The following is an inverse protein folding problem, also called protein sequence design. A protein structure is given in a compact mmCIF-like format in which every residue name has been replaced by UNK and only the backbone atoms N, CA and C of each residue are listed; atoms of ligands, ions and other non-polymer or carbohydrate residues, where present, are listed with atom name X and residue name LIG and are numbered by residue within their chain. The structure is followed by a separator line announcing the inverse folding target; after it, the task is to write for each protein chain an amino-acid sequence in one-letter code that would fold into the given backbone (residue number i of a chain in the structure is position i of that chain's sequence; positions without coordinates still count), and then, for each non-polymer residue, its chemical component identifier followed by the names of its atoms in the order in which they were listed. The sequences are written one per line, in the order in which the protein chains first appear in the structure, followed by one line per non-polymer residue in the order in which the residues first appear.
data_IF_427096508111
#
_entry.id   IF_427096508111
#
_cell.length_a   1.000
_cell.length_b   1.000
_cell.length_c   1.000
_cell.angle_alpha   90.00
_cell.angle_beta   90.00
_cell.angle_gamma   90.00
#
_symmetry.space_group_name_H-M   'P 1'
#
loop_
_entity.id
_entity.type
_entity.pdbx_description
1 polymer ?
#
# COMPACT_ATOMS: atom_id res chain seq x y z
N UNK A 1 -17.51 -23.53 15.44
CA UNK A 1 -16.92 -24.53 15.35
C UNK A 1 -17.17 -24.97 13.60
N UNK A 2 -17.68 -25.62 13.51
CA UNK A 2 -18.10 -26.18 12.06
C UNK A 2 -17.42 -25.01 10.74
N UNK A 3 -18.28 -24.00 11.13
CA UNK A 3 -17.64 -23.06 9.94
C UNK A 3 -16.33 -22.66 9.93
N UNK A 4 -14.98 -22.92 10.87
CA UNK A 4 -14.34 -22.71 10.73
C UNK A 4 -13.23 -23.79 10.35
N UNK A 5 -13.15 -24.75 10.94
CA UNK A 5 -13.00 -26.54 10.26
C UNK A 5 -13.51 -26.39 8.81
N UNK A 6 -14.67 -25.93 8.06
CA UNK A 6 -15.06 -25.51 6.58
C UNK A 6 -14.06 -24.80 5.69
N UNK A 7 -13.20 -23.71 6.28
CA UNK A 7 -12.45 -22.67 6.03
C UNK A 7 -11.09 -23.58 5.53
N UNK A 8 -10.86 -23.90 7.44
CA UNK A 8 -9.63 -24.40 7.41
C UNK A 8 -9.20 -25.62 6.25
N UNK A 9 -10.08 -26.88 6.29
CA UNK A 9 -9.94 -27.52 5.04
C UNK A 9 -10.14 -26.79 3.68
N UNK A 10 -10.65 -25.91 3.36
CA UNK A 10 -11.12 -25.30 2.00
C UNK A 10 -9.48 -24.58 1.61
N UNK A 11 -9.01 -24.22 2.51
CA UNK A 11 -7.61 -23.72 2.48
C UNK A 11 -6.46 -24.94 2.28
N UNK A 12 -6.70 -25.42 2.94
CA UNK A 12 -5.82 -26.76 2.88
C UNK A 12 -5.76 -27.46 1.37
N UNK A 13 -6.77 -27.64 0.81
CA UNK A 13 -7.47 -28.13 -0.11
C UNK A 13 -6.74 -26.87 -1.23
N UNK A 14 -6.52 -26.00 -1.19
CA UNK A 14 -6.33 -25.24 -2.64
C UNK A 14 -4.94 -24.52 -2.19
N UNK A 15 -4.21 -24.90 -0.57
CA UNK A 15 -2.59 -24.86 -0.99
C UNK A 15 -2.01 -25.51 -1.72
N UNK A 16 -1.07 -24.77 -1.90
CA UNK A 16 0.39 -25.34 -3.27
C UNK A 16 1.15 -26.48 -1.73
N UNK A 17 1.28 -27.45 -2.04
CA UNK A 17 2.03 -28.62 -1.10
C UNK A 17 3.19 -28.90 -1.53
N UNK A 18 4.43 -28.48 -0.41
CA UNK A 18 5.79 -29.13 -1.16
C UNK A 18 6.40 -29.58 0.51
N UNK A 19 7.21 -31.05 -0.45
CA UNK A 19 7.10 -31.93 0.40
C UNK A 19 8.81 -31.35 0.87
N UNK A 20 9.32 -31.42 0.01
CA UNK A 20 11.10 -30.79 0.20
C UNK A 20 11.26 -29.94 0.91
N UNK A 21 12.11 -30.11 2.12
CA UNK A 21 12.67 -29.15 2.99
C UNK A 21 12.81 -27.76 2.33
N UNK A 22 12.10 -26.23 3.36
CA UNK A 22 12.65 -25.14 2.67
C UNK A 22 14.50 -24.93 2.96
N UNK A 23 14.89 -24.27 1.91
CA UNK A 23 16.24 -23.82 1.98
C UNK A 23 16.92 -23.22 3.35
N UNK A 24 17.90 -23.81 3.46
CA UNK A 24 18.38 -22.58 4.90
C UNK A 24 18.96 -21.30 3.69
N UNK A 25 18.66 -20.39 4.90
CA UNK A 25 18.92 -19.12 4.15
C UNK A 25 19.41 -17.95 5.48
N UNK A 26 20.03 -16.89 4.43
CA UNK A 26 20.31 -15.50 5.56
C UNK A 26 18.88 -15.09 6.43
N UNK A 27 17.86 -14.98 5.19
CA UNK A 27 16.66 -14.52 5.26
C UNK A 27 15.44 -15.37 5.27
N UNK A 28 14.76 -14.95 6.16
CA UNK A 28 13.38 -15.16 6.36
C UNK A 28 12.74 -14.24 5.83
N UNK A 29 11.46 -14.14 4.17
CA UNK A 29 10.28 -13.34 3.84
C UNK A 29 9.42 -14.15 4.17
N UNK A 30 8.54 -13.07 5.18
CA UNK A 30 7.08 -13.48 5.62
C UNK A 30 6.26 -13.29 4.63
N UNK A 31 5.38 -13.32 4.44
CA UNK A 31 4.04 -13.31 2.78
C UNK A 31 4.97 -12.89 1.63
N UNK A 32 5.90 -13.30 1.37
CA UNK A 32 6.49 -13.38 -0.54
C UNK A 32 6.88 -12.05 -1.04
N UNK A 33 6.53 -10.47 -0.30
CA UNK A 33 6.30 -9.40 -1.12
C UNK A 33 8.36 -8.68 -0.97
N UNK A 34 9.06 -9.32 -1.81
CA UNK A 34 10.34 -9.25 -1.94
C UNK A 34 10.87 -7.22 -2.16
N UNK A 35 9.83 -6.76 -3.18
CA UNK A 35 10.15 -6.47 -3.85
C UNK A 35 10.60 -4.36 -2.89
N UNK A 36 10.11 -4.64 -2.25
CA UNK A 36 10.97 -3.48 -1.13
C UNK A 36 12.56 -3.46 -1.08
N UNK A 37 12.80 -5.11 -0.79
CA UNK A 37 13.62 -5.38 -0.29
C UNK A 37 15.15 -5.41 -0.91
N UNK A 38 14.64 -5.79 -2.33
CA UNK A 38 15.63 -6.58 -3.59
C UNK A 38 16.95 -5.29 -4.13
N UNK A 39 16.67 -4.28 -3.89
CA UNK A 39 17.72 -3.19 -4.07
C UNK A 39 18.97 -3.42 -2.98
N UNK A 40 18.37 -4.08 -1.60
CA UNK A 40 19.50 -4.11 -0.81
C UNK A 40 20.03 -5.50 -0.80
N UNK A 41 18.64 -6.45 -1.19
CA UNK A 41 19.04 -8.14 -1.00
C UNK A 41 18.74 -8.65 -2.14
N UNK A 42 19.93 -9.60 -2.68
CA UNK A 42 19.80 -10.66 -3.58
C UNK A 42 18.51 -11.46 -3.11
N UNK A 43 17.68 -11.67 -4.54
CA UNK A 43 16.77 -12.48 -3.86
C UNK A 43 17.42 -14.25 -3.48
N UNK A 44 18.03 -15.06 -3.78
CA UNK A 44 18.63 -15.92 -3.60
C UNK A 44 19.00 -16.10 -2.23
N UNK A 45 19.18 -14.75 -1.69
CA UNK A 45 19.23 -15.04 -0.16
C UNK A 45 18.09 -15.42 0.64
N UNK A 46 16.79 -15.19 0.01
CA UNK A 46 15.35 -15.02 1.24
C UNK A 46 15.34 -16.49 0.73
N UNK A 47 14.19 -16.94 1.84
CA UNK A 47 13.26 -17.95 1.77
C UNK A 47 12.42 -18.02 2.22
N UNK A 48 11.18 -17.93 1.50
CA UNK A 48 9.75 -17.36 1.54
C UNK A 48 9.16 -18.24 2.77
N UNK A 49 8.16 -17.36 3.97
CA UNK A 49 7.23 -18.58 4.69
C UNK A 49 6.00 -17.78 4.00
N UNK A 50 5.11 -18.91 3.61
CA UNK A 50 3.80 -18.36 3.14
C UNK A 50 2.55 -18.28 4.16
N UNK A 51 2.40 -17.15 4.76
CA UNK A 51 1.14 -17.58 6.27
C UNK A 51 -0.25 -17.64 6.03
N UNK A 52 -0.77 -17.68 4.86
CA UNK A 52 -1.97 -17.03 4.30
C UNK A 52 -1.93 -18.87 3.80
N UNK A 53 -1.15 -19.52 4.00
CA UNK A 53 -1.53 -21.15 3.18
C UNK A 53 -1.66 -21.20 1.50
N UNK A 54 -1.00 -20.31 1.24
CA UNK A 54 -0.66 -19.95 -0.09
C UNK A 54 0.58 -21.27 -0.52
N UNK A 55 1.24 -21.66 0.56
CA UNK A 55 2.22 -22.73 -0.10
C UNK A 55 2.62 -23.31 1.74
N UNK A 56 2.13 -24.56 1.86
CA UNK A 56 2.56 -25.29 2.98
C UNK A 56 3.12 -26.58 3.08
N UNK A 57 4.60 -26.48 4.00
CA UNK A 57 5.40 -27.91 3.57
C UNK A 57 4.88 -28.40 4.71
N UNK A 58 5.06 -30.04 3.92
CA UNK A 58 4.35 -31.22 4.89
C UNK A 58 5.27 -31.46 5.87
N UNK A 59 6.36 -31.45 5.33
CA UNK A 59 7.35 -32.40 6.44
C UNK A 59 7.46 -31.26 7.98
N UNK A 60 7.56 -29.63 7.39
CA UNK A 60 7.54 -28.97 8.84
C UNK A 60 6.18 -29.01 9.10
N UNK A 61 4.97 -29.08 8.86
CA UNK A 61 3.50 -29.18 9.32
C UNK A 61 3.61 -30.56 10.28
N UNK A 62 4.26 -31.95 9.72
CA UNK A 62 4.06 -32.88 10.06
C UNK A 62 5.36 -32.69 11.43
N UNK A 63 6.10 -32.24 11.28
CA UNK A 63 7.18 -31.80 12.55
C UNK A 63 5.96 -31.17 13.88
N UNK A 64 5.27 -30.41 13.49
CA UNK A 64 4.36 -29.87 13.88
C UNK A 64 3.53 -30.79 14.75
N UNK A 65 2.71 -31.28 14.06
CA UNK A 65 1.64 -32.57 14.32
C UNK A 65 2.06 -33.28 15.53
N UNK A 66 3.68 -33.64 15.49
CA UNK A 66 4.40 -34.94 16.04
C UNK A 66 4.92 -34.10 17.72
N UNK A 67 4.73 -32.63 17.23
CA UNK A 67 5.24 -32.12 18.62
C UNK A 67 3.60 -31.26 19.76
N UNK A 68 2.42 -31.61 19.12
CA UNK A 68 1.40 -31.22 19.39
C UNK A 68 0.84 -29.52 18.81
N UNK A 69 1.63 -28.98 18.29
CA UNK A 69 1.84 -27.57 17.91
C UNK A 69 0.59 -27.75 17.02
N UNK A 70 -0.80 -27.31 16.88
CA UNK A 70 -1.72 -26.69 16.21
C UNK A 70 -2.22 -25.36 15.66
N UNK A 71 -0.94 -24.13 15.97
CA UNK A 71 -1.05 -22.98 15.66
C UNK A 71 -0.59 -22.73 14.48
N UNK A 72 -1.18 -21.46 13.51
CA UNK A 72 -0.22 -20.95 12.73
C UNK A 72 1.08 -20.07 12.99
N UNK A 73 1.15 -20.06 14.49
CA UNK A 73 2.58 -19.49 14.92
C UNK A 73 3.32 -20.59 14.71
N UNK A 74 3.00 -21.57 15.38
CA UNK A 74 4.05 -22.39 15.64
C UNK A 74 4.57 -23.19 14.35
N UNK A 75 3.42 -23.37 13.28
CA UNK A 75 3.64 -23.51 11.82
C UNK A 75 5.26 -22.59 11.27
N UNK A 76 4.63 -21.58 11.78
CA UNK A 76 5.88 -20.35 11.25
C UNK A 76 7.29 -20.30 12.10
N UNK A 77 6.98 -20.61 13.21
CA UNK A 77 8.33 -20.66 14.16
C UNK A 77 8.98 -22.09 13.66
N UNK A 78 8.52 -23.04 13.78
CA UNK A 78 9.42 -24.17 13.03
C UNK A 78 9.70 -24.50 11.86
N UNK A 79 8.72 -23.74 10.91
CA UNK A 79 9.71 -23.22 9.78
C UNK A 79 10.73 -22.42 9.82
N UNK A 80 10.88 -21.36 10.63
CA UNK A 80 11.95 -20.37 10.52
C UNK A 80 13.35 -21.07 11.48
N UNK A 81 12.45 -21.82 12.20
CA UNK A 81 13.96 -22.67 13.04
C UNK A 81 14.32 -23.82 12.01
N UNK A 82 14.25 -24.38 11.11
CA UNK A 82 14.35 -25.03 10.01
C UNK A 82 15.01 -24.42 9.23
N UNK A 83 15.00 -23.44 8.77
CA UNK A 83 15.67 -22.12 7.59
C UNK A 83 17.07 -21.70 9.05
N UNK A 84 16.81 -21.11 9.73
CA UNK A 84 17.90 -21.03 11.26
C UNK A 84 18.51 -19.52 10.37
N UNK A 85 17.79 -18.38 9.92
CA UNK A 85 17.78 -17.32 8.93
C UNK A 85 18.68 -16.32 10.40
N UNK A 86 19.13 -15.34 10.08
CA UNK A 86 19.94 -14.37 10.72
C UNK A 86 18.88 -12.98 11.18
N UNK A 87 17.69 -12.91 10.19
CA UNK A 87 17.25 -12.41 10.05
C UNK A 87 15.74 -12.63 10.01
N UNK A 88 14.10 -12.17 10.33
CA UNK A 88 12.85 -12.54 9.52
C UNK A 88 12.16 -11.06 9.18
N UNK A 89 11.89 -11.03 7.99
CA UNK A 89 11.36 -9.81 7.63
C UNK A 89 9.92 -9.88 6.86
N UNK A 90 9.25 -8.43 7.16
CA UNK A 90 8.19 -8.35 6.16
C UNK A 90 7.86 -6.85 5.81
N UNK A 91 7.15 -6.79 4.52
CA UNK A 91 6.54 -5.58 4.07
C UNK A 91 5.14 -5.46 4.37
N UNK A 92 4.63 -6.55 5.36
CA UNK A 92 3.13 -6.35 5.65
C UNK A 92 2.95 -5.89 7.02
N UNK A 93 2.94 -4.47 7.34
CA UNK A 93 2.67 -4.05 8.42
C UNK A 93 1.54 -4.31 10.03
N UNK A 94 0.86 -4.58 9.26
CA UNK A 94 -0.82 -5.33 10.04
C UNK A 94 -0.95 -6.79 10.44
N UNK A 95 -0.05 -7.57 9.80
CA UNK A 95 -0.07 -8.71 10.12
C UNK A 95 0.23 -9.65 11.97
N UNK A 96 0.09 -9.25 12.60
CA UNK A 96 -0.34 -9.57 14.14
C UNK A 96 0.79 -11.24 14.29
N UNK A 97 0.78 -12.28 13.68
CA UNK A 97 1.77 -13.40 14.02
C UNK A 97 3.01 -12.57 13.82
N UNK A 98 3.96 -12.24 12.92
CA UNK A 98 4.49 -11.48 12.56
C UNK A 98 5.07 -10.82 14.04
N UNK A 99 4.61 -10.16 14.98
CA UNK A 99 4.85 -9.38 15.81
C UNK A 99 4.99 -10.47 17.19
N UNK A 100 4.87 -12.09 17.07
CA UNK A 100 5.37 -12.69 18.19
C UNK A 100 6.27 -14.05 18.00
N UNK A 101 6.54 -13.44 16.78
CA UNK A 101 7.58 -14.53 15.71
C UNK A 101 9.42 -14.50 16.64
N UNK A 102 9.81 -13.07 16.81
CA UNK A 102 10.80 -12.51 17.30
C UNK A 102 11.04 -13.33 18.95
N UNK A 103 9.73 -13.48 20.00
CA UNK A 103 10.03 -13.76 20.94
C UNK A 103 9.77 -15.19 20.73
N UNK A 104 8.99 -16.04 20.03
CA UNK A 104 9.03 -17.46 20.05
C UNK A 104 10.07 -17.85 19.05
N UNK A 105 10.70 -17.55 18.19
CA UNK A 105 11.74 -17.95 17.67
C UNK A 105 13.43 -17.97 18.27
N UNK A 106 13.80 -16.54 18.87
CA UNK A 106 14.64 -15.72 19.56
C UNK A 106 15.61 -14.63 18.35
N UNK A 107 15.09 -14.90 17.46
CA UNK A 107 15.21 -14.31 16.03
C UNK A 107 14.87 -12.69 15.97
N UNK A 108 16.15 -11.96 15.34
CA UNK A 108 15.35 -10.86 15.40
C UNK A 108 14.54 -10.70 14.22
N UNK A 109 13.72 -9.35 13.94
CA UNK A 109 12.45 -9.24 13.26
C UNK A 109 12.73 -7.94 12.58
N UNK A 110 12.60 -7.16 11.36
CA UNK A 110 12.42 -6.20 10.69
C UNK A 110 11.44 -5.95 9.93
N UNK A 111 10.48 -4.93 10.87
CA UNK A 111 8.83 -4.76 9.31
C UNK A 111 9.15 -3.47 8.66
N UNK A 112 8.85 -3.44 7.64
CA UNK A 112 8.38 -2.23 6.52
C UNK A 112 7.38 -1.72 6.77
N UNK A 113 6.87 -0.70 6.98
CA UNK A 113 5.95 -0.26 6.15
C UNK A 113 5.38 0.36 4.76
N UNK A 114 4.41 -0.50 4.37
CA UNK A 114 4.13 -0.51 2.87
C UNK A 114 3.34 0.48 2.27
N UNK A 115 2.07 1.06 2.87
CA UNK A 115 1.58 1.76 2.79
C UNK A 115 1.18 2.86 3.57
N UNK A 116 0.35 3.76 3.11
CA UNK A 116 0.03 5.12 3.80
C UNK A 116 -0.96 4.46 4.83
N UNK A 117 -1.25 4.86 6.09
CA UNK A 117 -2.39 4.30 7.02
C UNK A 117 -2.83 5.46 7.34
N UNK A 118 -4.27 4.60 7.36
CA UNK A 118 -5.61 5.76 7.91
C UNK A 118 -6.26 5.52 9.22
N UNK A 119 -7.06 6.68 9.83
CA UNK A 119 -7.53 6.60 11.26
C UNK A 119 -8.41 5.10 10.74
N UNK A 120 -9.18 5.07 9.66
CA UNK A 120 -9.56 3.63 9.71
C UNK A 120 -9.03 2.34 10.15
N UNK A 121 -7.63 2.25 10.45
CA UNK A 121 -6.94 1.21 10.70
C UNK A 121 -6.70 1.68 12.39
N UNK A 122 -6.86 2.49 13.04
CA UNK A 122 -7.23 3.08 14.20
C UNK A 122 -8.60 2.51 14.92
N UNK A 123 -9.33 2.42 14.33
CA UNK A 123 -10.67 2.06 14.78
C UNK A 123 -11.26 0.83 14.25
N UNK A 124 -10.20 -0.29 13.54
CA UNK A 124 -10.11 -1.39 13.45
C UNK A 124 -9.55 -2.18 14.10
N UNK A 125 -10.37 -3.14 15.02
CA UNK A 125 -10.04 -3.74 16.71
C UNK A 125 -9.40 -5.04 15.64
N UNK A 126 -10.01 -4.83 14.44
CA UNK A 126 -8.98 -6.36 13.74
C UNK A 126 -7.60 -6.68 13.61
N UNK A 127 -7.00 -5.22 13.46
CA UNK A 127 -5.37 -5.01 13.01
C UNK A 127 -5.10 -5.45 14.45
N UNK A 128 -4.96 -4.33 15.41
CA UNK A 128 -4.62 -4.58 16.73
C UNK A 128 -5.60 -4.97 17.89
N UNK A 129 -5.76 -5.90 18.82
CA UNK A 129 -6.72 -5.94 19.99
C UNK A 129 -6.17 -5.07 21.01
N UNK A 130 -7.01 -4.69 22.01
CA UNK A 130 -6.99 -3.94 22.81
C UNK A 130 -5.37 -4.42 23.81
N UNK A 131 -4.82 -3.70 24.49
CA UNK A 131 -3.18 -4.13 25.31
C UNK A 131 -2.38 -5.02 24.52
N UNK A 132 -2.58 -4.37 23.44
CA UNK A 132 -1.73 -5.65 22.16
C UNK A 132 0.11 -4.94 22.23
N UNK A 133 0.24 -4.05 22.92
CA UNK A 133 1.49 -4.26 23.32
C UNK A 133 2.49 -4.29 24.25
N UNK A 134 1.51 -5.40 24.86
CA UNK A 134 2.29 -6.45 26.34
C UNK A 134 2.21 -7.61 25.51
N UNK A 135 1.51 -8.01 24.43
CA UNK A 135 2.28 -9.14 23.19
C UNK A 135 2.56 -9.04 22.00
N UNK A 136 2.88 -7.97 21.67
CA UNK A 136 3.60 -7.84 20.09
C UNK A 136 5.03 -6.88 20.29
N UNK A 137 5.43 -7.65 19.94
CA UNK A 137 7.00 -7.18 19.62
C UNK A 137 8.04 -6.84 18.22
N UNK A 138 8.26 -6.16 18.27
CA UNK A 138 8.92 -6.11 16.52
C UNK A 138 10.88 -5.72 16.71
N UNK A 139 11.71 -6.43 16.61
CA UNK A 139 13.49 -5.34 16.77
C UNK A 139 13.26 -4.33 16.51
N UNK A 140 13.27 -4.36 15.11
CA UNK A 140 13.10 -3.01 14.18
C UNK A 140 11.86 -2.50 13.07
N UNK A 141 11.24 -1.76 13.00
CA UNK A 141 10.20 -1.16 12.13
C UNK A 141 10.65 0.11 11.82
N UNK A 142 10.59 0.09 10.47
CA UNK A 142 11.12 1.29 9.43
C UNK A 142 9.50 1.84 9.35
N UNK A 143 9.42 3.23 9.57
CA UNK A 143 8.57 3.63 8.95
C UNK A 143 8.47 4.77 8.46
N UNK A 144 7.00 5.13 7.87
CA UNK A 144 7.12 6.66 6.75
C UNK A 144 7.49 7.58 7.83
N UNK A 145 6.37 8.18 9.01
CA UNK A 145 6.75 9.19 9.98
C UNK A 145 6.46 9.11 11.06
N UNK A 146 6.78 10.21 11.88
CA UNK A 146 6.49 10.54 13.70
C UNK A 146 5.19 9.71 14.01
N UNK A 147 4.11 10.66 12.60
CA UNK A 147 2.59 10.12 13.06
C UNK A 147 2.26 8.67 13.15
N UNK A 148 2.88 8.16 12.28
CA UNK A 148 2.69 6.36 12.12
C UNK A 148 3.82 5.84 13.15
N UNK A 149 4.92 6.34 13.51
CA UNK A 149 5.35 6.02 14.62
C UNK A 149 4.78 6.15 15.93
N UNK A 150 4.64 7.10 16.32
CA UNK A 150 3.35 7.27 17.33
C UNK A 150 1.87 5.94 17.34
N UNK A 151 1.49 6.40 16.36
CA UNK A 151 0.84 4.84 16.39
C UNK A 151 1.34 3.63 16.74
N UNK A 152 2.24 2.85 16.11
CA UNK A 152 2.79 1.84 16.79
C UNK A 152 3.47 1.37 17.91
N UNK A 153 4.09 2.47 17.78
CA UNK A 153 4.75 2.43 19.29
C UNK A 153 3.51 2.20 20.72
N UNK A 154 2.10 2.90 20.40
CA UNK A 154 0.88 2.58 21.15
C UNK A 154 0.80 0.88 20.85
N UNK A 155 1.02 -0.03 19.99
CA UNK A 155 0.47 -1.07 20.22
C UNK A 155 1.45 -1.79 20.02
N UNK A 156 2.94 -1.79 19.84
CA UNK A 156 4.16 -2.94 19.66
C UNK A 156 5.04 -2.07 20.28
N UNK A 157 5.67 -3.19 21.15
CA UNK A 157 7.03 -2.57 21.74
C UNK A 157 8.55 -2.89 20.35
N UNK A 158 9.25 -2.59 20.63
CA UNK A 158 10.20 -1.93 19.00
C UNK A 158 11.29 -0.99 19.51
N UNK A 159 11.89 -1.09 18.15
CA UNK A 159 12.52 0.10 17.98
C UNK A 159 12.13 0.73 16.56
N UNK A 160 11.70 2.21 16.25
CA UNK A 160 11.13 2.07 15.24
C UNK A 160 11.82 3.90 14.60
N UNK A 161 12.06 3.22 13.46
CA UNK A 161 12.83 4.29 13.35
C UNK A 161 12.04 4.95 11.52
N UNK A 162 12.30 6.35 11.52
CA UNK A 162 11.67 7.47 10.66
C UNK A 162 11.96 6.94 9.38
N UNK A 163 11.77 6.68 8.32
CA UNK A 163 12.47 6.89 7.41
C UNK A 163 12.08 7.12 6.10
N UNK A 164 10.44 7.56 5.93
CA UNK A 164 9.85 7.78 4.75
C UNK A 164 9.60 6.24 3.47
N UNK A 165 9.29 6.66 2.91
CA UNK A 165 8.90 5.30 1.64
C UNK A 165 10.26 4.57 1.21
N UNK A 166 10.30 3.94 2.12
CA UNK A 166 11.86 2.64 1.99
C UNK A 166 11.21 2.17 0.23
N UNK A 167 10.30 2.47 -0.33
CA UNK A 167 10.57 1.39 -1.37
C UNK A 167 10.46 2.39 -2.84
N UNK A 168 10.42 4.03 -2.43
CA UNK A 168 10.27 4.89 -3.14
C UNK A 168 12.24 5.89 -2.97
N UNK A 169 12.63 5.68 -1.76
CA UNK A 169 13.71 6.26 -1.86
C UNK A 169 14.79 6.22 -2.04
N UNK A 170 14.67 5.20 -3.25
CA UNK A 170 15.93 5.47 -4.59
C UNK A 170 15.42 6.28 -5.89
N UNK A 171 14.41 6.62 -5.85
CA UNK A 171 13.56 7.83 -7.31
C UNK A 171 13.68 9.06 -6.96
N UNK A 172 14.53 9.92 -7.62
CA UNK A 172 14.41 10.95 -7.69
C UNK A 172 14.20 11.77 -9.20
N UNK A 173 12.98 12.02 -8.82
CA UNK A 173 11.86 12.65 -10.38
C UNK A 173 12.91 13.81 -10.67
N UNK A 174 13.42 13.73 -11.76
CA UNK A 174 13.65 14.72 -12.67
C UNK A 174 12.49 15.90 -13.30
N UNK A 175 12.48 16.90 -12.48
CA UNK A 175 11.44 17.98 -12.54
C UNK A 175 11.33 18.74 -13.79
N UNK A 176 12.82 19.19 -14.08
CA UNK A 176 12.50 19.84 -15.58
C UNK A 176 11.79 19.11 -16.61
N UNK A 177 11.94 18.05 -16.83
CA UNK A 177 12.01 17.34 -17.96
C UNK A 177 10.44 16.27 -17.84
N UNK A 178 9.93 16.62 -16.93
CA UNK A 178 8.35 16.05 -16.65
C UNK A 178 7.42 16.54 -17.84
N UNK A 179 6.69 15.52 -17.94
CA UNK A 179 5.38 15.97 -19.36
C UNK A 179 4.27 16.71 -18.42
N UNK A 180 4.18 18.05 -19.49
CA UNK A 180 2.55 18.70 -18.70
C UNK A 180 1.70 18.36 -18.92
N UNK A 181 1.18 17.31 -18.51
CA UNK A 181 0.09 16.39 -18.90
C UNK A 181 -0.33 15.57 -17.15
N UNK A 182 -1.51 15.68 -17.16
CA UNK A 182 -2.30 14.83 -16.42
C UNK A 182 -2.60 13.27 -16.68
N UNK A 183 -1.83 12.67 -14.86
CA UNK A 183 -2.32 11.31 -14.59
C UNK A 183 -2.83 11.31 -13.72
N UNK A 184 -4.04 10.14 -13.92
CA UNK A 184 -4.81 9.63 -13.14
C UNK A 184 -4.70 8.33 -12.10
N UNK A 185 -4.05 8.00 -11.01
CA UNK A 185 -3.78 6.71 -10.53
C UNK A 185 -4.80 6.26 -10.13
N UNK A 186 -5.53 5.40 -10.99
CA UNK A 186 -6.59 4.69 -10.50
C UNK A 186 -5.96 3.58 -9.37
N UNK A 187 -7.80 3.77 -8.59
CA UNK A 187 -7.83 2.62 -7.77
C UNK A 187 -8.55 1.86 -7.47
N UNK A 188 -9.01 1.55 -9.25
CA UNK A 188 -9.71 -0.25 -9.69
C UNK A 188 -10.33 -0.97 -8.54
N UNK A 189 -11.17 -0.92 -8.26
CA UNK A 189 -11.85 -1.95 -6.82
C UNK A 189 -13.23 -2.24 -6.92
N UNK A 190 -13.57 -3.28 -8.25
CA UNK A 190 -14.74 -3.29 -8.37
C UNK A 190 -15.96 -3.92 -7.29
N UNK A 191 -17.24 -3.75 -7.13
CA UNK A 191 -17.57 -4.69 -6.01
C UNK A 191 -18.24 -5.16 -6.82
N UNK A 192 -18.68 -6.65 -6.31
CA UNK A 192 -20.00 -7.70 -6.82
C UNK A 192 -20.61 -6.85 -8.13
N UNK A 193 -20.80 -5.57 -8.29
CA UNK A 193 -21.88 -5.62 -9.28
C UNK A 193 -21.14 -4.23 -10.30
N UNK A 194 -19.38 -4.53 -9.98
CA UNK A 194 -18.58 -3.75 -11.08
C UNK A 194 -18.64 -2.65 -11.14
N UNK A 195 -19.10 -1.64 -10.09
CA UNK A 195 -18.97 -0.63 -9.19
C UNK A 195 -18.13 -0.31 -8.88
N UNK A 196 -17.00 0.55 -9.14
CA UNK A 196 -15.58 1.35 -8.34
C UNK A 196 -16.52 2.49 -7.13
N UNK A 197 -16.07 2.79 -6.07
CA UNK A 197 -16.25 4.02 -5.16
C UNK A 197 -15.84 5.21 -5.68
N UNK A 198 -17.58 5.73 -6.64
CA UNK A 198 -16.89 6.99 -6.83
C UNK A 198 -15.72 7.65 -7.42
N UNK A 199 -14.96 6.47 -8.01
CA UNK A 199 -13.61 6.60 -8.67
C UNK A 199 -14.00 7.24 -9.92
N UNK A 200 -14.68 6.71 -10.68
CA UNK A 200 -15.49 6.89 -12.38
C UNK A 200 -15.83 8.45 -12.07
N UNK A 201 -16.55 8.70 -11.15
CA UNK A 201 -17.06 9.88 -11.06
C UNK A 201 -15.75 11.30 -11.15
N UNK A 202 -14.75 10.91 -10.40
CA UNK A 202 -13.83 11.93 -10.12
C UNK A 202 -13.04 11.98 -11.33
N UNK A 203 -12.88 10.53 -12.44
CA UNK A 203 -11.85 10.70 -13.15
C UNK A 203 -12.57 11.45 -14.29
N UNK A 204 -14.24 11.05 -14.34
CA UNK A 204 -14.66 11.93 -15.31
C UNK A 204 -14.38 13.22 -15.54
N UNK A 205 -14.65 14.19 -14.22
CA UNK A 205 -14.63 15.34 -14.01
C UNK A 205 -12.86 15.78 -14.26
N UNK A 206 -12.31 15.37 -13.79
CA UNK A 206 -10.76 15.42 -14.08
C UNK A 206 -9.95 15.59 -15.71
N UNK A 207 -10.69 14.38 -16.35
CA UNK A 207 -10.34 14.32 -17.36
C UNK A 207 -11.53 15.77 -18.59
N UNK A 208 -12.72 15.48 -18.49
CA UNK A 208 -13.52 17.26 -18.46
C UNK A 208 -12.92 18.16 -18.38
N UNK A 209 -11.81 18.35 -17.49
CA UNK A 209 -11.12 19.58 -17.01
C UNK A 209 -10.17 19.81 -17.72
N UNK A 210 -8.93 18.53 -17.64
CA UNK A 210 -7.86 18.41 -18.69
C UNK A 210 -8.29 18.62 -19.92
N UNK A 211 -8.82 18.31 -20.56
CA UNK A 211 -9.68 18.84 -22.14
C UNK A 211 -9.59 20.16 -22.07
N UNK A 212 -10.32 20.95 -20.96
CA UNK A 212 -10.86 22.59 -20.94
C UNK A 212 -9.51 22.66 -20.85
N UNK A 213 -8.60 22.37 -20.39
CA UNK A 213 -7.11 23.17 -20.76
C UNK A 213 -6.16 22.67 -21.32
N UNK A 214 -6.32 21.78 -22.32
CA UNK A 214 -5.90 21.71 -23.67
C UNK A 214 -4.38 20.30 -22.79
N UNK A 215 -4.58 19.54 -22.09
CA UNK A 215 -4.05 19.03 -21.36
C UNK A 215 -3.74 17.40 -21.59
N UNK A 216 -3.19 16.17 -21.79
CA UNK A 216 -3.61 15.31 -22.22
C UNK A 216 -3.83 14.48 -20.48
N UNK A 217 -4.80 13.90 -20.81
CA UNK A 217 -5.56 12.71 -19.42
C UNK A 217 -4.90 11.33 -19.86
N UNK A 218 -4.31 10.74 -18.74
CA UNK A 218 -3.99 9.33 -18.57
C UNK A 218 -4.29 8.90 -17.41
N UNK A 219 -4.17 7.51 -17.78
CA UNK A 219 -4.74 6.62 -16.64
C UNK A 219 -3.46 5.72 -16.41
N UNK A 220 -3.16 5.53 -15.14
CA UNK A 220 -2.21 4.38 -14.76
C UNK A 220 -2.72 3.84 -14.15
N UNK A 221 -3.31 2.73 -14.81
CA UNK A 221 -3.72 1.43 -13.94
C UNK A 221 -3.65 1.06 -13.26
N UNK A 222 -4.18 0.54 -12.10
CA UNK A 222 -3.66 -0.78 -11.08
C UNK A 222 -3.26 -1.46 -11.35
N UNK A 223 -3.54 -2.53 -11.99
CA UNK A 223 -3.68 -4.00 -12.63
C UNK A 223 -2.72 -4.31 -13.64
N UNK A 224 -1.77 -2.86 -13.89
CA UNK A 224 -1.20 -3.26 -15.43
C UNK A 224 -0.13 -5.08 -15.85
N UNK A 225 -0.38 -5.61 -14.64
CA UNK A 225 0.60 -6.65 -14.60
C UNK A 225 0.25 -7.83 -15.33
N UNK A 226 -1.65 -7.65 -14.65
CA UNK A 226 -2.81 -8.97 -14.43
C UNK A 226 -3.78 -8.58 -15.88
N UNK A 227 -3.37 -9.31 -17.18
CA UNK A 227 -4.39 -8.48 -18.51
C UNK A 227 -5.84 -9.03 -17.87
N UNK A 228 -6.28 -10.07 -17.18
CA UNK A 228 -7.31 -10.31 -17.48
C UNK A 228 -8.05 -9.54 -16.74
N UNK A 229 -7.48 -8.89 -15.61
CA UNK A 229 -8.07 -7.92 -14.44
C UNK A 229 -8.15 -6.41 -15.69
N UNK A 230 -6.89 -6.35 -15.97
CA UNK A 230 -6.47 -5.10 -17.00
C UNK A 230 -7.36 -4.80 -18.01
N UNK A 231 -8.03 -5.75 -18.85
CA UNK A 231 -8.99 -5.56 -19.98
C UNK A 231 -10.52 -5.34 -19.13
N UNK A 232 -10.58 -5.62 -17.84
CA UNK A 232 -11.94 -5.37 -16.85
C UNK A 232 -11.46 -3.61 -16.92
N UNK A 233 -10.49 -3.76 -16.19
CA UNK A 233 -10.22 -2.15 -16.08
C UNK A 233 -10.71 -1.47 -17.31
N UNK A 234 -9.70 -1.36 -18.37
CA UNK A 234 -9.51 -0.77 -19.18
C UNK A 234 -11.29 -0.54 -19.87
N UNK A 235 -12.22 -1.46 -19.68
CA UNK A 235 -13.77 -1.16 -20.68
C UNK A 235 -14.35 -0.55 -19.36
N UNK A 236 -13.77 -0.71 -18.11
CA UNK A 236 -14.78 0.21 -17.05
C UNK A 236 -14.16 1.89 -17.43
N UNK A 237 -13.17 2.17 -17.78
CA UNK A 237 -12.65 3.60 -18.08
C UNK A 237 -13.26 3.92 -19.34
N UNK A 238 -13.05 3.27 -20.38
CA UNK A 238 -13.75 3.20 -22.05
C UNK A 238 -15.17 3.53 -21.50
N UNK A 239 -16.24 3.11 -21.26
CA UNK A 239 -17.50 3.02 -21.07
C UNK A 239 -17.38 5.06 -20.26
N UNK A 240 -16.90 5.14 -19.16
CA UNK A 240 -17.00 6.40 -18.54
C UNK A 240 -16.60 7.62 -19.64
N UNK A 241 -15.13 7.42 -19.81
CA UNK A 241 -14.32 8.41 -20.36
C UNK A 241 -14.71 8.56 -22.03
N UNK A 242 -15.40 8.03 -22.74
CA UNK A 242 -15.46 7.66 -24.39
C UNK A 242 -14.46 7.77 -24.58
N UNK A 243 -12.90 7.06 -24.78
CA UNK A 243 -11.75 7.01 -25.42
C UNK A 243 -11.27 8.68 -25.14
N UNK A 244 -11.28 9.84 -24.57
CA UNK A 244 -11.09 11.01 -23.79
C UNK A 244 -9.92 10.74 -22.85
N UNK A 245 -9.25 9.35 -22.63
CA UNK A 245 -7.76 9.63 -22.53
C UNK A 245 -6.70 8.18 -22.79
N UNK A 246 -5.79 8.66 -22.15
CA UNK A 246 -4.76 7.54 -22.28
C UNK A 246 -4.53 6.35 -21.66
N UNK A 247 -4.30 4.98 -21.76
CA UNK A 247 -3.31 3.81 -20.77
C UNK A 247 -2.42 3.86 -20.54
N UNK A 248 -1.03 4.51 -19.41
CA UNK A 248 0.16 4.14 -19.40
C UNK A 248 0.31 2.40 -19.04
N UNK A 249 0.56 2.06 -20.14
CA UNK A 249 0.39 0.22 -19.77
C UNK A 249 1.93 -0.21 -19.93
N UNK A 250 2.94 0.39 -20.09
CA UNK A 250 4.41 0.25 -19.55
C UNK A 250 4.94 -0.87 -18.79
N UNK A 251 4.82 -2.35 -18.60
CA UNK A 251 5.12 -3.26 -18.18
C UNK A 251 6.38 -3.23 -17.37
N UNK A 252 7.20 -3.11 -18.16
CA UNK A 252 8.62 -3.26 -18.13
C UNK A 252 9.13 -2.05 -16.57
N UNK A 253 8.53 -0.92 -17.23
CA UNK A 253 8.40 0.29 -15.62
C UNK A 253 7.81 -0.07 -14.56
N UNK A 254 8.68 0.42 -13.33
CA UNK A 254 8.03 0.56 -11.94
C UNK A 254 7.18 1.31 -11.85
N UNK A 255 5.81 1.71 -11.09
CA UNK A 255 4.70 2.87 -11.08
C UNK A 255 5.51 4.16 -10.62
N UNK A 256 6.78 3.98 -10.03
CA UNK A 256 7.53 4.87 -9.53
C UNK A 256 8.21 5.68 -10.77
N UNK A 257 8.82 4.58 -11.56
CA UNK A 257 9.59 5.39 -12.66
C UNK A 257 8.40 6.03 -13.78
N UNK A 258 7.58 5.56 -13.69
CA UNK A 258 6.26 6.10 -14.76
C UNK A 258 6.13 7.46 -14.08
N UNK A 259 5.73 7.20 -13.14
CA UNK A 259 5.07 8.44 -12.49
C UNK A 259 6.13 10.11 -12.35
N UNK A 260 7.49 9.46 -12.00
CA UNK A 260 8.49 10.54 -11.97
C UNK A 260 8.55 11.97 -13.49
N UNK A 261 8.10 10.84 -14.80
CA UNK A 261 8.17 11.54 -15.98
C UNK A 261 6.49 12.63 -15.92
N UNK A 262 5.68 12.39 -15.34
CA UNK A 262 4.28 13.43 -14.84
C UNK A 262 4.45 14.35 -14.38
N UNK A 263 3.73 15.50 -14.79
CA UNK A 263 4.02 17.23 -14.03
C UNK A 263 2.80 16.69 -12.76
N UNK A 264 1.62 16.25 -13.54
CA UNK A 264 0.33 16.70 -12.73
C UNK A 264 0.02 15.24 -11.95
N UNK A 265 -0.41 14.72 -10.94
CA UNK A 265 -0.88 13.48 -10.63
C UNK A 265 -2.25 13.83 -9.51
N UNK A 266 -2.79 13.01 -10.32
CA UNK A 266 -4.12 12.89 -9.63
C UNK A 266 -4.96 11.80 -8.84
N UNK A 267 -5.47 11.43 -7.71
CA UNK A 267 -6.15 10.56 -7.20
C UNK A 267 -7.02 10.53 -6.14
N UNK A 268 -7.59 9.78 -5.89
CA UNK A 268 -8.50 9.15 -4.84
C UNK A 268 -7.56 9.79 -3.45
N UNK A 269 -7.17 8.31 -3.15
CA UNK A 269 -6.44 7.99 -2.19
C UNK A 269 -5.27 7.07 -2.00
N UNK A 270 -4.26 6.93 -3.13
CA UNK A 270 -3.16 6.20 -3.53
C UNK A 270 -1.73 6.66 -2.60
N UNK A 271 -1.32 5.55 -2.04
CA UNK A 271 0.08 5.89 -1.35
C UNK A 271 1.01 6.58 -2.31
N UNK A 272 0.79 5.77 -3.80
CA UNK A 272 1.84 6.27 -4.97
C UNK A 272 1.77 7.77 -5.10
N UNK A 273 0.34 8.32 -5.11
CA UNK A 273 0.64 9.59 -5.57
C UNK A 273 1.34 10.67 -4.01
N UNK A 274 0.80 10.00 -2.73
CA UNK A 274 1.30 10.55 -1.50
C UNK A 274 2.77 10.74 -1.62
N UNK A 275 3.88 9.58 -2.25
CA UNK A 275 5.03 9.72 -2.36
C UNK A 275 5.43 10.17 -3.52
N UNK A 276 4.68 10.56 -4.51
CA UNK A 276 5.19 11.24 -5.61
C UNK A 276 5.30 13.19 -5.07
N UNK A 277 3.94 13.16 -4.02
CA UNK A 277 4.25 14.52 -3.40
C UNK A 277 5.26 15.14 -2.60
N UNK A 278 5.36 13.76 -1.97
CA UNK A 278 6.64 13.91 -1.05
C UNK A 278 8.08 14.09 -1.89
N UNK A 279 7.80 13.89 -2.98
CA UNK A 279 9.54 14.08 -3.67
C UNK A 279 9.01 15.36 -4.54
N UNK A 280 7.85 16.14 -4.72
CA UNK A 280 7.99 17.28 -5.25
C UNK A 280 7.39 17.27 -6.30
N UNK A 281 6.55 15.91 -6.70
CA UNK A 281 5.32 15.98 -7.85
C UNK A 281 4.25 16.85 -7.18
N UNK A 282 3.59 17.77 -8.19
CA UNK A 282 2.39 18.25 -8.36
C UNK A 282 1.49 16.92 -8.00
N UNK A 283 0.39 16.87 -6.86
CA UNK A 283 -0.29 15.81 -6.75
C UNK A 283 -1.61 16.69 -5.59
N UNK A 284 -2.77 16.56 -6.71
CA UNK A 284 -4.33 16.41 -6.08
C UNK A 284 -5.05 15.49 -5.58
N UNK A 285 -5.83 15.42 -4.40
CA UNK A 285 -6.63 14.40 -4.23
C UNK A 285 -8.16 14.58 -4.01
N UNK A 286 -8.49 13.65 -4.34
CA UNK A 286 -10.47 14.17 -4.55
C UNK A 286 -10.72 12.63 -4.46
N UNK A 287 -11.53 12.89 -3.05
CA UNK A 287 -12.45 11.66 -2.78
C UNK A 287 -14.35 12.12 -2.51
N UNK A 288 -14.68 11.39 -2.75
CA UNK A 288 -16.22 11.37 -2.83
C UNK A 288 -16.78 10.40 -1.55
N UNK A 289 -17.22 10.61 -0.52
CA UNK A 289 -17.22 9.69 0.11
C UNK A 289 -18.55 8.53 -0.29
N UNK A 290 -18.38 7.36 0.13
CA UNK A 290 -19.45 6.38 -0.31
C UNK A 290 -20.46 5.73 0.89
N UNK A 291 -21.54 6.11 0.20
CA UNK A 291 -22.31 5.47 1.59
C UNK A 291 -22.66 4.01 2.07
N UNK A 292 -21.60 3.45 1.18
CA UNK A 292 -21.49 2.11 1.63
C UNK A 292 -20.35 2.11 2.42
N UNK A 293 -19.03 2.52 2.45
CA UNK A 293 -18.19 2.11 3.21
C UNK A 293 -17.81 3.39 3.90
N UNK A 294 -18.61 3.56 4.90
CA UNK A 294 -18.21 4.89 6.18
C UNK A 294 -16.82 4.56 6.82
N UNK A 295 -16.08 3.48 6.58
CA UNK A 295 -14.55 3.47 7.13
C UNK A 295 -13.80 4.06 6.25
N UNK A 296 -14.06 4.52 5.23
CA UNK A 296 -13.36 5.43 3.94
C UNK A 296 -13.90 6.90 4.16
N UNK A 297 -13.61 7.57 5.52
CA UNK A 297 -13.87 8.82 6.03
C UNK A 297 -12.67 9.45 6.15
N UNK A 298 -11.92 8.90 4.52
CA UNK A 298 -10.43 9.77 4.56
C UNK A 298 -10.42 10.96 4.33
N UNK A 299 -9.45 11.37 5.66
CA UNK A 299 -8.50 12.32 5.83
C UNK A 299 -7.47 12.09 4.64
N UNK A 300 -6.84 13.53 3.83
CA UNK A 300 -5.35 13.09 3.53
C UNK A 300 -4.45 12.98 4.85
N UNK A 301 -3.53 11.50 4.15
CA UNK A 301 -2.55 11.59 4.64
C UNK A 301 -2.49 11.15 5.87
N UNK A 302 -3.43 10.28 6.39
CA UNK A 302 -4.11 9.55 7.67
C UNK A 302 -3.63 10.59 8.87
N UNK A 303 -3.83 12.00 8.89
CA UNK A 303 -3.80 12.75 9.50
C UNK A 303 -4.80 13.17 10.51
N UNK A 304 -5.17 12.58 12.07
CA UNK A 304 -6.69 12.92 12.60
C UNK A 304 -6.51 14.44 13.05
N UNK A 305 -6.05 15.29 12.57
CA UNK A 305 -6.62 16.85 12.49
C UNK A 305 -6.46 17.89 11.09
N UNK A 306 -6.28 16.96 10.31
CA UNK A 306 -6.30 17.75 9.02
C UNK A 306 -7.88 18.00 8.53
N UNK A 307 -8.25 19.12 8.29
CA UNK A 307 -9.20 19.65 7.59
C UNK A 307 -10.04 19.02 6.42
N UNK A 308 -11.27 18.75 5.76
CA UNK A 308 -11.74 17.64 5.25
C UNK A 308 -11.26 18.42 3.34
N UNK A 309 -10.90 19.35 3.70
CA UNK A 309 -10.42 20.73 2.12
C UNK A 309 -9.45 21.13 2.86
N UNK A 310 -8.28 21.02 1.45
CA UNK A 310 -7.15 21.77 1.57
C UNK A 310 -6.59 22.44 0.45
N UNK A 311 -5.60 23.11 0.04
CA UNK A 311 -5.26 23.22 -1.75
C UNK A 311 -5.05 22.58 -2.33
N UNK A 312 -4.48 21.41 -2.11
CA UNK A 312 -4.50 20.10 -3.15
C UNK A 312 -5.25 18.57 -2.80
N UNK A 313 -6.03 19.11 -1.95
CA UNK A 313 -6.80 18.08 -1.48
C UNK A 313 -8.83 18.28 -1.37
N UNK A 314 -9.74 17.23 -1.26
CA UNK A 314 -11.04 17.67 -0.89
C UNK A 314 -11.74 16.63 -0.58
N UNK A 315 -12.35 16.36 0.36
CA UNK A 315 -13.01 15.01 0.70
C UNK A 315 -14.85 15.33 0.71
N UNK A 316 -15.52 15.12 -0.12
CA UNK A 316 -16.79 15.36 -0.51
C UNK A 316 -17.96 14.24 0.31
N UNK A 317 -18.79 14.94 0.84
CA UNK A 317 -20.04 14.18 0.76
C UNK A 317 -20.79 13.77 -0.16
N UNK A 318 -20.88 14.49 -0.93
CA UNK A 318 -22.05 14.16 -2.55
C UNK A 318 -20.52 15.14 -3.11
N UNK A 319 -21.06 14.80 -5.17
CA UNK A 319 -20.14 16.01 -6.11
C UNK A 319 -20.47 17.06 -5.80
N UNK A 320 -18.91 17.58 -5.71
CA UNK A 320 -18.93 19.32 -6.11
C UNK A 320 -17.98 19.73 -6.88
N UNK A 321 -17.98 19.88 -8.24
CA UNK A 321 -17.83 20.42 -9.33
C UNK A 321 -16.95 21.18 -9.11
N UNK A 322 -17.23 22.30 -8.23
CA UNK A 322 -16.40 23.67 -8.03
C UNK A 322 -15.29 23.33 -7.15
N UNK A 323 -15.03 22.89 -6.26
CA UNK A 323 -14.03 21.74 -5.34
C UNK A 323 -13.24 20.82 -5.97
N UNK A 324 -14.16 20.04 -7.18
CA UNK A 324 -12.67 19.10 -8.02
C UNK A 324 -12.62 20.57 -8.88
N UNK A 325 -13.27 21.21 -9.36
CA UNK A 325 -12.41 22.62 -9.98
C UNK A 325 -11.15 23.20 -9.77
N UNK A 326 -11.51 23.47 -8.34
CA UNK A 326 -10.33 24.58 -7.14
C UNK A 326 -9.20 23.79 -6.92
N UNK A 327 -9.10 22.25 -6.46
CA UNK A 327 -7.99 21.05 -6.72
C UNK A 327 -7.12 21.27 -7.36
N UNK A 328 -8.20 20.87 -8.39
CA UNK A 328 -7.52 20.68 -10.89
C UNK A 328 -6.51 22.14 -10.81
N UNK A 329 -7.14 23.10 -10.67
CA UNK A 329 -6.64 24.45 -10.58
C UNK A 329 -5.53 24.91 -9.97
N UNK A 330 -5.39 24.90 -8.73
CA UNK A 330 -4.43 24.97 -7.90
C UNK A 330 -2.95 24.03 -8.32
N UNK A 331 -3.40 22.84 -8.23
CA UNK A 331 -2.70 21.51 -8.80
C UNK A 331 -1.56 22.06 -10.14
N UNK A 332 -2.82 22.62 -11.50
CA UNK A 332 -2.18 22.53 -12.74
C UNK A 332 -1.44 24.17 -12.64
N UNK A 333 -1.72 25.08 -12.03
CA UNK A 333 -1.50 26.91 -11.90
C UNK A 333 -0.68 27.18 -11.57
N UNK A 334 -0.71 26.97 -10.57
CA UNK A 334 0.36 27.06 -9.22
C UNK A 334 1.37 26.88 -9.95
N UNK A 335 2.35 28.12 -9.84
CA UNK A 335 4.39 28.09 -9.90
C UNK A 335 4.49 26.94 -8.83
N UNK A 336 5.96 26.11 -9.52
CA UNK A 336 6.76 25.62 -8.86
C UNK A 336 7.10 26.16 -7.26
N UNK A 337 7.86 26.89 -7.10
CA UNK A 337 8.22 27.37 -6.36
C UNK A 337 6.58 27.97 -4.77
N UNK A 338 5.89 28.26 -5.12
CA UNK A 338 4.85 28.13 -4.45
C UNK A 338 4.43 27.17 -4.11
N UNK A 339 4.04 26.38 -5.03
CA UNK A 339 3.94 24.51 -4.78
C UNK A 339 4.73 24.18 -3.75
N UNK A 340 5.86 23.79 -3.90
CA UNK A 340 7.26 23.65 -2.96
C UNK A 340 6.66 24.83 -1.79
N UNK A 341 6.64 25.70 -1.60
CA UNK A 341 6.75 26.57 -0.02
C UNK A 341 4.57 26.34 0.55
N UNK A 342 3.86 26.51 -0.35
CA UNK A 342 2.68 25.65 0.30
C UNK A 342 2.66 23.97 0.73
N UNK A 343 3.46 23.11 -0.09
CA UNK A 343 3.23 21.89 0.15
C UNK A 343 4.37 21.35 1.64
N UNK A 344 5.52 22.18 1.83
CA UNK A 344 6.56 21.98 2.40
C UNK A 344 6.11 21.40 3.98
N UNK A 345 4.95 21.95 4.34
CA UNK A 345 4.39 21.58 6.16
C UNK A 345 3.73 20.44 5.69
N UNK A 346 3.43 19.75 4.46
CA UNK A 346 2.72 18.22 4.24
C UNK A 346 3.50 17.14 4.26
N UNK A 347 4.71 18.09 3.09
CA UNK A 347 5.64 16.91 2.83
C UNK A 347 6.68 16.46 4.30
N UNK A 348 7.24 17.55 5.06
CA UNK A 348 7.90 17.27 6.46
C UNK A 348 6.92 16.28 7.45
N UNK A 349 5.63 16.81 7.58
CA UNK A 349 4.72 16.10 8.68
C UNK A 349 4.68 14.67 8.34
N UNK A 350 4.36 14.47 6.53
CA UNK A 350 3.89 13.40 6.16
C UNK A 350 4.89 12.36 5.83
N UNK A 351 6.39 12.57 5.25
CA UNK A 351 7.04 12.02 4.53
C UNK A 351 8.57 12.70 4.38
N UNK A 352 9.11 12.95 5.19
CA UNK A 352 10.61 13.20 5.31
C UNK A 352 11.97 12.19 4.32
N UNK A 353 12.01 12.28 3.93
CA UNK A 353 13.02 11.34 3.32
C UNK A 353 14.55 12.09 3.95
#
# INVERSE_FOLDING_TARGET
MLKKLFYFVKYLLKAKWTIRLPKKNKYVLVDGNYNPFIKYIKKENFTILYRRGEEINFNILFKCLLKFKFSTLDYCAEFIKHVSPKLILTAFDYHIIFYKLSKKTGIKTLMIQKGARTNAMNESKHYFPKNSKNFFYVDYALLFNSTVKEFYSKKIKGKFFEIGSFENNFNKPNLNKQKKEVVFISNYSPDKNGKCENEDIVAFYLSQLAKKNNINFNILPRFRKNLNILSKEKLYYNKILKNNFKFILNKKKSSYDILQNYKFIFSTYSTLAIECLAKGSRAGFIMIKSKKNPVYNFRFGSFENLRQKGLFWTTLSQVNVAEINRVFNFVIKTNYDLWIKKTKYYKKKNYEF
#
